data_IF_229683046492
#
_entry.id   IF_229683046492
#
_cell.length_a   1.000
_cell.length_b   1.000
_cell.length_c   1.000
_cell.angle_alpha   90.00
_cell.angle_beta   90.00
_cell.angle_gamma   90.00
#
_symmetry.space_group_name_H-M   'P 1'
#
loop_
_entity.id
_entity.type
_entity.pdbx_description
1 polymer ?
#
# COMPACT_ATOMS: atom_id res chain seq x y z
N UNK A 1 -5.17 -6.55 5.03
CA UNK A 1 -6.15 -5.71 3.92
C UNK A 1 -5.40 -5.87 2.67
N UNK A 2 -5.24 -5.88 1.64
CA UNK A 2 -4.29 -5.97 0.30
C UNK A 2 -4.63 -5.18 -0.45
N UNK A 3 -3.30 -4.56 -0.76
CA UNK A 3 -3.40 -3.18 -1.64
C UNK A 3 -2.66 -3.76 -2.88
N UNK A 4 -3.41 -3.44 -3.66
CA UNK A 4 -3.03 -3.63 -5.02
C UNK A 4 -2.70 -2.10 -5.75
N UNK A 5 -1.56 -2.86 -6.69
CA UNK A 5 -1.67 -1.72 -7.80
C UNK A 5 -2.51 -1.68 -8.87
N UNK A 6 -3.56 0.06 -9.33
CA UNK A 6 -4.79 -0.27 -10.01
C UNK A 6 -4.10 -0.53 -11.48
N UNK A 7 -3.45 -0.09 -11.66
CA UNK A 7 -3.04 0.05 -13.49
C UNK A 7 -2.41 -1.54 -13.89
N UNK A 8 -2.15 -1.87 -12.57
CA UNK A 8 -0.86 -3.60 -12.98
C UNK A 8 -1.74 -4.34 -12.46
N UNK A 9 -2.54 -4.41 -11.77
CA UNK A 9 -3.19 -5.60 -11.34
C UNK A 9 -2.38 -6.25 -9.58
N UNK A 10 -1.12 -5.58 -10.03
CA UNK A 10 0.35 -6.38 -9.20
C UNK A 10 -0.12 -6.26 -7.39
N UNK A 11 0.24 -6.99 -6.56
CA UNK A 11 0.50 -6.83 -5.27
C UNK A 11 1.08 -6.32 -4.93
N UNK A 12 0.70 -4.94 -4.05
CA UNK A 12 1.64 -4.12 -3.76
C UNK A 12 2.69 -4.31 -2.03
N UNK A 13 1.46 -5.07 -1.27
CA UNK A 13 1.40 -5.44 0.03
C UNK A 13 -0.09 -6.09 1.25
N UNK A 14 0.94 -5.80 2.06
CA UNK A 14 -0.37 -5.98 3.07
C UNK A 14 -0.51 -4.12 3.28
N UNK A 15 -1.41 -4.44 3.82
CA UNK A 15 -2.48 -2.76 4.54
C UNK A 15 -1.43 -2.97 5.94
N UNK A 16 -0.98 -2.24 6.73
CA UNK A 16 -0.24 -2.03 8.43
C UNK A 16 -1.20 -0.39 8.82
N UNK A 17 -0.35 0.43 9.20
CA UNK A 17 -0.74 1.33 10.11
C UNK A 17 -1.47 2.32 9.29
N UNK A 18 -2.39 3.03 9.62
CA UNK A 18 -3.32 4.24 8.42
C UNK A 18 -3.26 5.43 9.20
N UNK A 19 -3.12 6.53 8.60
CA UNK A 19 -3.03 7.88 9.34
C UNK A 19 -3.88 8.71 8.57
N UNK A 20 -4.52 9.98 8.79
CA UNK A 20 -5.05 11.05 7.87
C UNK A 20 -3.99 11.65 6.74
N UNK A 21 -2.47 11.54 6.78
CA UNK A 21 -1.83 11.70 5.71
C UNK A 21 -1.25 10.62 5.25
N UNK A 22 -1.49 8.94 5.47
CA UNK A 22 -0.74 8.21 4.37
C UNK A 22 -1.05 6.93 5.44
N UNK A 23 0.01 5.77 4.99
CA UNK A 23 -0.27 4.64 5.97
C UNK A 23 0.92 3.85 5.38
N UNK A 24 1.34 2.54 6.51
CA UNK A 24 2.44 1.55 6.06
C UNK A 24 1.58 0.34 5.28
N UNK A 25 2.93 -0.16 4.24
CA UNK A 25 2.58 -1.17 3.85
C UNK A 25 4.01 -2.52 4.21
N UNK A 26 3.70 -3.66 4.24
CA UNK A 26 4.17 -4.35 4.84
C UNK A 26 4.39 -5.45 3.22
N UNK A 27 5.69 -5.46 1.95
CA UNK A 27 5.25 -5.73 1.12
C UNK A 27 6.61 -6.59 1.01
N UNK A 28 6.79 -7.85 0.08
CA UNK A 28 7.49 -9.07 -0.18
C UNK A 28 8.51 -8.54 -1.00
N UNK A 29 8.45 -7.03 -1.16
CA UNK A 29 9.93 -6.47 -2.62
C UNK A 29 10.40 -5.42 -1.75
N UNK A 30 11.16 -4.82 -1.98
CA UNK A 30 11.54 -3.72 -1.63
C UNK A 30 10.46 -2.22 -2.94
N UNK A 31 10.15 -1.02 -2.64
CA UNK A 31 9.79 -0.27 -3.46
C UNK A 31 10.79 0.91 -3.21
N UNK A 32 10.43 1.60 -4.52
CA UNK A 32 11.62 2.73 -4.58
C UNK A 32 10.65 3.89 -4.09
N UNK A 33 11.82 4.52 -3.30
CA UNK A 33 11.51 6.23 -2.88
C UNK A 33 11.00 7.09 -3.40
N UNK A 34 9.66 8.16 -3.49
CA UNK A 34 9.54 8.96 -4.35
C UNK A 34 8.59 8.63 -5.59
N UNK A 35 8.39 7.26 -5.82
CA UNK A 35 7.29 6.64 -7.13
C UNK A 35 5.86 7.53 -6.31
N UNK A 36 4.95 7.41 -7.36
CA UNK A 36 3.80 7.67 -7.10
C UNK A 36 3.02 6.49 -7.72
N UNK A 37 1.97 5.97 -7.39
CA UNK A 37 1.26 5.00 -7.58
C UNK A 37 -0.47 5.16 -7.47
N UNK A 38 -1.07 4.70 -8.61
CA UNK A 38 -2.50 4.46 -8.52
C UNK A 38 -2.59 2.76 -7.67
N UNK A 39 -3.55 3.06 -6.42
CA UNK A 39 -3.68 1.61 -5.96
C UNK A 39 -4.98 1.61 -5.56
N UNK A 40 -5.13 0.14 -5.17
CA UNK A 40 -6.86 0.10 -4.42
C UNK A 40 -6.38 -0.73 -3.61
N UNK A 41 -7.68 -0.96 -2.75
CA UNK A 41 -7.41 -1.52 -1.29
C UNK A 41 -8.66 -2.30 -1.56
N UNK A 42 -8.76 -3.67 -1.84
CA UNK A 42 -9.76 -4.33 -1.62
C UNK A 42 -10.68 -4.78 -0.31
N UNK A 43 -11.86 -4.35 -0.82
CA UNK A 43 -12.84 -4.60 0.62
C UNK A 43 -13.33 -5.86 1.01
N UNK A 44 -13.00 -6.69 1.99
CA UNK A 44 -13.59 -7.84 2.54
C UNK A 44 -14.85 -7.63 3.49
N UNK A 45 -16.10 -7.39 2.69
CA UNK A 45 -17.39 -7.45 2.92
C UNK A 45 -18.77 -6.48 2.33
N UNK A 46 -19.76 -6.88 2.31
CA UNK A 46 -20.68 -6.69 1.53
C UNK A 46 -21.46 -5.24 1.52
N UNK A 47 -20.41 -4.54 2.46
CA UNK A 47 -20.85 -2.97 2.44
C UNK A 47 -21.26 -1.99 1.15
N UNK A 48 -20.94 -2.34 0.62
CA UNK A 48 -21.17 -1.41 -0.84
C UNK A 48 -21.06 -2.17 -2.17
N UNK A 49 -21.98 -1.46 -3.57
CA UNK A 49 -21.58 -2.27 -4.40
C UNK A 49 -19.92 -1.94 -5.31
N UNK A 50 -19.45 -1.06 -5.13
CA UNK A 50 -18.19 -0.98 -4.92
C UNK A 50 -17.16 -2.04 -4.32
N UNK A 51 -16.54 -3.14 -4.50
CA UNK A 51 -15.51 -4.21 -3.54
C UNK A 51 -14.10 -3.62 -3.94
N UNK A 52 -13.83 -2.35 -4.04
CA UNK A 52 -12.57 -1.77 -3.28
C UNK A 52 -12.96 0.01 -4.24
N UNK A 53 -11.35 0.40 -3.07
CA UNK A 53 -11.48 1.50 -2.48
C UNK A 53 -10.36 2.37 -3.57
N UNK A 54 -10.21 3.10 -4.72
CA UNK A 54 -9.14 3.51 -5.06
C UNK A 54 -8.58 5.12 -4.75
N UNK A 55 -7.27 5.30 -4.55
CA UNK A 55 -6.27 6.53 -4.54
C UNK A 55 -4.80 6.65 -4.62
N UNK A 56 -4.61 7.88 -5.27
CA UNK A 56 -3.18 7.82 -5.34
C UNK A 56 -2.19 8.10 -4.01
N UNK A 57 -1.01 7.48 -3.64
CA UNK A 57 0.24 7.08 -3.03
C UNK A 57 1.71 7.57 -3.42
N UNK A 58 2.34 8.67 -2.97
CA UNK A 58 3.54 8.68 -2.88
C UNK A 58 4.40 7.93 -1.89
N UNK A 59 5.40 6.61 -2.66
CA UNK A 59 6.68 5.92 -1.25
C UNK A 59 7.26 7.42 -0.64
N UNK A 60 7.29 7.44 0.49
CA UNK A 60 8.04 8.52 1.78
C UNK A 60 9.32 7.47 1.90
N UNK A 61 9.45 6.28 2.02
CA UNK A 61 10.60 5.76 2.95
C UNK A 61 10.11 4.33 2.59
N UNK A 62 11.07 2.98 2.27
CA UNK A 62 11.07 1.63 1.90
C UNK A 62 12.22 1.31 3.28
N UNK A 63 11.98 0.71 4.07
CA UNK A 63 12.79 -0.03 5.30
C UNK A 63 13.01 -1.36 5.06
N UNK A 64 13.96 -2.27 5.06
CA UNK A 64 13.72 -3.57 5.97
C UNK A 64 12.98 -3.75 7.30
N UNK A 65 12.24 -4.85 7.58
CA UNK A 65 11.97 -5.24 8.90
C UNK A 65 12.69 -5.88 9.65
N UNK A 66 13.35 -5.19 11.06
CA UNK A 66 13.96 -5.61 11.66
C UNK A 66 14.38 -6.66 12.25
N UNK A 67 12.93 -7.46 11.78
CA UNK A 67 12.80 -8.73 12.49
C UNK A 67 12.48 -10.15 11.69
N UNK A 68 11.77 -9.44 10.52
CA UNK A 68 11.55 -10.20 9.07
C UNK A 68 12.38 -10.10 8.29
N UNK A 69 13.58 -10.59 7.46
CA UNK A 69 14.80 -10.18 6.72
C UNK A 69 14.02 -10.19 5.25
N UNK A 70 12.33 -10.84 5.07
CA UNK A 70 11.98 -11.29 4.12
C UNK A 70 11.04 -10.30 3.92
N UNK A 71 10.69 -9.10 4.78
CA UNK A 71 9.72 -8.03 4.62
C UNK A 71 10.16 -6.75 4.91
N UNK A 72 9.48 -5.75 3.84
CA UNK A 72 10.10 -4.04 3.51
C UNK A 72 8.61 -3.51 3.90
N UNK A 73 8.79 -2.52 5.40
CA UNK A 73 7.85 -1.77 5.73
C UNK A 73 8.08 -0.81 4.53
N UNK A 74 7.19 -0.18 4.08
CA UNK A 74 7.03 0.47 2.98
C UNK A 74 6.13 1.70 3.33
N UNK A 75 6.33 3.10 3.73
CA UNK A 75 5.54 4.27 3.99
C UNK A 75 4.98 5.23 2.56
N UNK A 76 3.58 4.94 3.00
CA UNK A 76 3.02 6.07 1.45
C UNK A 76 2.20 7.38 2.44
N UNK A 77 2.56 8.44 1.62
CA UNK A 77 1.90 9.68 1.85
C UNK A 77 0.79 9.58 0.34
N UNK A 78 -0.59 10.07 0.85
CA UNK A 78 -1.28 10.16 0.35
C UNK A 78 -1.42 11.42 -0.54
N UNK A 79 -1.57 11.27 -1.81
CA UNK A 79 -1.24 12.22 -3.01
C UNK A 79 -2.53 12.67 -3.06
N UNK A 80 -2.87 14.35 -3.41
CA UNK A 80 -3.89 14.98 -3.87
C UNK A 80 -4.18 14.79 -5.12
#
# INVERSE_FOLDING_TARGET
>A
MRVMNERTGDLMGQLGDISSGGFRLESDKPIAVGELFDLRIDHTGEISAKSYITFSARTRWCRKDPYDPTIYNVGFKLWK
#
